data_IF_592543962934
#
_entry.id   IF_592543962934
#
_cell.length_a   1.000
_cell.length_b   1.000
_cell.length_c   1.000
_cell.angle_alpha   90.00
_cell.angle_beta   90.00
_cell.angle_gamma   90.00
#
_symmetry.space_group_name_H-M   'P 1'
#
loop_
_entity.id
_entity.type
_entity.pdbx_description
1 polymer ?
#
# COMPACT_ATOMS: atom_id res chain seq x y z
N UNK A 1 7.99 11.40 -6.54
CA UNK A 1 7.93 10.07 -5.61
C UNK A 1 8.15 8.99 -6.31
N UNK A 2 8.62 7.93 -5.64
CA UNK A 2 8.94 6.18 -6.22
C UNK A 2 7.77 5.58 -5.75
N UNK A 3 6.62 5.81 -6.42
CA UNK A 3 5.55 4.93 -6.36
C UNK A 3 5.91 3.48 -7.70
N UNK A 4 5.12 2.01 -6.63
CA UNK A 4 5.29 1.64 -7.95
C UNK A 4 4.07 0.88 -8.83
N UNK A 5 4.61 0.75 -10.09
CA UNK A 5 3.58 0.68 -11.60
C UNK A 5 3.34 -0.13 -10.89
N UNK A 6 1.71 -0.60 -10.86
CA UNK A 6 1.33 -2.44 -10.69
C UNK A 6 1.58 -2.98 -11.79
N UNK A 7 1.59 -2.88 -12.98
CA UNK A 7 2.45 -3.00 -14.46
C UNK A 7 3.69 -3.77 -14.58
N UNK A 8 4.70 -3.16 -13.69
CA UNK A 8 6.00 -3.76 -13.15
C UNK A 8 6.20 -4.75 -12.23
N UNK A 9 5.27 -4.22 -11.28
CA UNK A 9 5.01 -4.96 -9.60
C UNK A 9 4.92 -6.81 -10.01
N UNK A 10 5.69 -7.86 -9.06
CA UNK A 10 6.15 -8.97 -9.09
C UNK A 10 6.06 -10.03 -8.35
N UNK A 11 5.11 -10.73 -8.16
CA UNK A 11 5.31 -11.77 -6.54
C UNK A 11 6.27 -12.01 -6.01
N UNK A 12 6.58 -11.47 -4.56
CA UNK A 12 8.03 -11.65 -4.04
C UNK A 12 8.21 -9.97 -4.31
N UNK A 13 7.64 -9.26 -4.46
CA UNK A 13 8.39 -7.49 -4.12
C UNK A 13 7.91 -7.36 -2.91
N UNK A 14 8.89 -6.56 -2.23
CA UNK A 14 8.48 -5.83 -1.16
C UNK A 14 8.63 -4.50 -1.20
N UNK A 15 7.30 -4.00 -0.83
CA UNK A 15 6.80 -2.42 -1.22
C UNK A 15 6.39 -2.27 0.50
N UNK A 16 5.89 -0.69 0.33
CA UNK A 16 5.16 -0.43 1.58
C UNK A 16 4.02 0.32 0.84
N UNK A 17 3.08 0.39 2.00
CA UNK A 17 1.44 1.11 1.71
C UNK A 17 0.99 1.61 2.93
N UNK A 18 0.38 2.50 2.83
CA UNK A 18 -0.63 3.21 3.82
C UNK A 18 -1.68 2.41 4.38
N UNK A 19 -0.97 1.56 5.27
CA UNK A 19 -2.63 0.72 5.68
C UNK A 19 -3.16 1.58 6.78
N UNK A 20 -4.47 1.43 6.91
CA UNK A 20 -5.52 2.19 7.77
C UNK A 20 -6.05 1.23 8.91
N UNK A 21 -5.88 1.09 9.97
CA UNK A 21 -5.89 0.33 11.23
C UNK A 21 -7.98 0.00 11.15
N UNK A 22 -8.49 -1.04 10.21
CA UNK A 22 -10.16 -1.27 10.53
C UNK A 22 -10.88 -1.32 11.81
N UNK A 23 -9.85 -1.51 12.61
CA UNK A 23 -10.22 -1.38 14.38
C UNK A 23 -10.04 0.32 14.24
N UNK A 24 -9.32 0.81 14.11
CA UNK A 24 -9.24 2.21 14.87
C UNK A 24 -8.76 3.16 13.27
N UNK A 25 -10.05 3.61 12.40
CA UNK A 25 -10.22 3.81 11.17
C UNK A 25 -9.70 5.54 11.57
N UNK A 26 -9.72 6.10 12.43
CA UNK A 26 -8.76 7.47 12.36
C UNK A 26 -7.00 7.66 12.71
N UNK A 27 -6.52 6.20 12.58
CA UNK A 27 -5.09 6.06 12.61
C UNK A 27 -4.52 5.24 11.31
N UNK A 28 -3.74 5.99 10.49
CA UNK A 28 -3.01 4.88 8.96
C UNK A 28 -1.93 5.22 9.64
N UNK A 29 -1.12 4.41 9.19
CA UNK A 29 0.47 4.26 9.25
C UNK A 29 0.86 3.32 8.28
N UNK A 30 2.13 3.62 7.47
CA UNK A 30 3.07 2.99 6.99
C UNK A 30 3.76 1.64 6.96
N UNK A 31 3.13 0.88 6.58
CA UNK A 31 3.34 -0.75 7.09
C UNK A 31 4.35 -1.46 5.74
N UNK A 32 4.91 -2.26 6.11
CA UNK A 32 5.85 -2.87 4.76
C UNK A 32 4.31 -4.40 4.69
N UNK A 33 4.44 -4.28 2.95
CA UNK A 33 3.87 -5.60 2.44
C UNK A 33 4.47 -6.20 1.26
N UNK A 34 3.82 -7.55 1.42
CA UNK A 34 4.36 -8.21 -0.05
C UNK A 34 3.82 -8.17 -0.60
N UNK A 35 3.69 -8.23 -2.19
CA UNK A 35 2.83 -8.85 -2.95
C UNK A 35 3.49 -10.00 -3.43
N UNK A 36 2.30 -10.55 -3.86
CA UNK A 36 1.52 -12.01 -3.63
C UNK A 36 0.63 -11.61 -5.27
N UNK A 37 0.94 -13.41 -5.28
CA UNK A 37 -0.08 -13.68 -6.43
C UNK A 37 -1.61 -14.11 -5.43
N UNK A 38 -2.56 -13.69 -5.76
CA UNK A 38 -4.28 -13.97 -5.46
C UNK A 38 -4.67 -15.10 -5.33
N UNK A 39 -5.22 -15.88 -3.82
CA UNK A 39 -5.10 -17.22 -3.79
C UNK A 39 -6.36 -17.50 -4.62
N UNK A 40 -7.43 -16.74 -4.98
CA UNK A 40 -8.27 -16.83 -5.93
C UNK A 40 -8.39 -16.84 -7.20
N UNK A 41 -7.42 -15.75 -7.55
CA UNK A 41 -7.91 -15.18 -9.02
C UNK A 41 -5.97 -15.53 -9.77
N UNK A 42 -5.49 -16.47 -10.31
CA UNK A 42 -4.28 -16.27 -10.32
C UNK A 42 -3.85 -15.54 -11.81
N UNK A 43 -4.85 -14.05 -11.88
CA UNK A 43 -4.15 -13.51 -12.87
C UNK A 43 -4.49 -12.20 -12.43
N UNK A 44 -4.24 -11.74 -10.63
CA UNK A 44 -4.85 -11.21 -10.13
C UNK A 44 -3.90 -11.06 -9.07
N UNK A 45 -3.05 -9.44 -8.65
CA UNK A 45 -2.00 -9.39 -7.52
C UNK A 45 -1.93 -9.07 -6.04
N UNK A 46 -2.65 -9.70 -5.30
CA UNK A 46 -2.63 -9.16 -3.60
C UNK A 46 -1.42 -8.42 -2.89
N UNK A 47 -1.24 -7.53 -1.64
CA UNK A 47 -0.90 -7.27 -0.95
C UNK A 47 -1.11 -8.85 0.27
N UNK A 48 0.36 -8.78 0.54
CA UNK A 48 0.29 -10.27 1.90
C UNK A 48 0.72 -8.46 3.08
N UNK A 49 -0.43 -8.68 4.16
CA UNK A 49 0.23 -7.72 5.23
C UNK A 49 -0.75 -7.94 6.72
N UNK A 50 -0.12 -8.14 7.61
CA UNK A 50 -1.09 -8.38 8.63
C UNK A 50 -1.56 -9.89 8.77
N UNK A 51 -1.11 -10.85 8.15
CA UNK A 51 -1.32 -11.83 7.88
C UNK A 51 -2.65 -12.44 6.88
N UNK A 52 -3.38 -10.99 6.08
CA UNK A 52 -4.26 -10.55 5.59
C UNK A 52 -4.49 -10.69 4.15
N UNK A 53 -4.65 -10.99 3.45
CA UNK A 53 -4.67 -10.66 1.96
C UNK A 53 -5.19 -9.39 1.09
N UNK A 54 -4.85 -8.34 0.82
CA UNK A 54 -5.87 -7.45 0.25
C UNK A 54 -5.60 -7.35 -1.51
N UNK A 55 -6.52 -7.26 -1.63
CA UNK A 55 -6.89 -7.17 -3.58
C UNK A 55 -5.77 -5.63 -3.81
N UNK A 56 -5.19 -5.88 -4.66
CA UNK A 56 -4.42 -4.56 -5.67
C UNK A 56 -5.19 -4.10 -5.97
N UNK A 57 -5.80 -2.13 -6.30
CA UNK A 57 -6.21 -1.69 -7.09
C UNK A 57 -5.51 -0.53 -7.64
N UNK A 58 -5.08 -0.06 -8.79
CA UNK A 58 -4.81 0.73 -10.01
C UNK A 58 -5.12 1.68 -8.96
N UNK A 59 -5.38 2.40 -8.35
CA UNK A 59 -5.69 3.63 -7.39
C UNK A 59 -4.67 3.45 -6.22
N UNK A 60 -4.02 1.95 -5.78
CA UNK A 60 -3.79 2.11 -4.83
C UNK A 60 -2.39 2.49 -4.54
N UNK A 61 -2.24 3.65 -3.38
CA UNK A 61 -0.56 4.17 -3.32
C UNK A 61 0.40 3.06 -2.35
N UNK A 62 0.69 2.21 -3.59
CA UNK A 62 1.60 1.35 -2.93
C UNK A 62 3.49 1.83 -3.67
N UNK A 63 4.04 1.98 -2.82
CA UNK A 63 5.34 2.79 -2.67
C UNK A 63 6.55 1.52 -2.74
N UNK A 64 7.65 1.55 -3.45
CA UNK A 64 9.01 0.84 -3.13
C UNK A 64 10.08 1.52 -1.95
N UNK A 65 9.82 2.46 -1.58
CA UNK A 65 10.06 2.63 -0.61
C UNK A 65 9.33 3.50 0.72
N UNK A 66 9.41 3.23 2.24
CA UNK A 66 8.64 3.64 3.42
C UNK A 66 9.10 5.46 3.39
N UNK A 67 10.04 5.58 2.91
CA UNK A 67 10.05 7.12 2.86
C UNK A 67 9.27 7.80 1.74
N UNK A 68 8.88 7.36 0.94
CA UNK A 68 7.78 7.94 -0.57
C UNK A 68 6.52 7.69 0.57
N UNK A 69 6.06 6.20 0.78
CA UNK A 69 4.89 6.27 1.85
C UNK A 69 4.65 7.05 2.25
N UNK A 70 5.70 7.45 3.14
CA UNK A 70 5.34 8.32 4.60
C UNK A 70 5.37 9.87 4.12
N UNK A 71 5.90 10.12 3.10
CA UNK A 71 5.57 11.53 2.23
C UNK A 71 4.24 11.51 1.59
N UNK A 72 3.86 10.22 1.09
CA UNK A 72 2.82 10.66 0.33
C UNK A 72 1.66 10.70 1.62
N UNK A 73 1.99 9.74 2.75
CA UNK A 73 1.05 9.72 3.62
C UNK A 73 0.71 10.87 4.52
N UNK A 74 2.06 12.10 4.20
CA UNK A 74 1.54 13.03 5.30
C UNK A 74 1.49 13.96 4.16
N UNK A 75 1.57 14.23 2.71
CA UNK A 75 1.09 14.97 1.58
C UNK A 75 -0.93 14.57 1.83
N UNK A 76 -0.91 13.58 1.59
CA UNK A 76 -2.77 13.57 1.54
C UNK A 76 -3.10 13.51 3.43
N UNK A 77 -2.34 13.65 4.49
CA UNK A 77 -3.14 13.64 5.72
C UNK A 77 -3.05 14.83 6.10
N UNK A 78 -1.67 16.00 5.90
CA UNK A 78 -1.60 17.20 6.12
C UNK A 78 -2.74 18.58 5.30
N UNK A 79 -2.87 17.89 3.75
CA UNK A 79 -3.64 18.41 3.30
C UNK A 79 -5.01 18.60 3.58
N UNK A 80 -6.00 18.50 5.00
CA UNK A 80 -6.66 18.42 5.02
C UNK A 80 -6.76 19.46 6.33
N UNK A 81 -5.53 19.91 6.70
CA UNK A 81 -5.15 21.08 7.94
C UNK A 81 -4.79 22.32 7.58
N UNK A 82 -4.49 22.95 6.76
CA UNK A 82 -4.35 24.17 6.61
C UNK A 82 -5.64 25.30 5.82
N UNK A 83 -6.48 25.76 6.29
CA UNK A 83 -6.73 27.69 6.46
C UNK A 83 -7.43 27.64 7.57
#
# INVERSE_FOLDING_TARGET
MSIIDLENAKPGDEVYVIYRNPHVPSVANVQPAEIVQHPKDPNALALFLNETFHVIEDDDGIFTSSESAQRAYEEHFFDFGEE
#
